data_IF_201844515421
#
_entry.id   IF_201844515421
#
_cell.length_a   1.000
_cell.length_b   1.000
_cell.length_c   1.000
_cell.angle_alpha   90.00
_cell.angle_beta   90.00
_cell.angle_gamma   90.00
#
_symmetry.space_group_name_H-M   'P 1'
#
loop_
_entity.id
_entity.type
_entity.pdbx_description
1 polymer ?
#
# COMPACT_ATOMS: atom_id res chain seq x y z
N UNK A 1 24.73 -44.09 -8.89
CA UNK A 1 24.52 -42.72 -9.16
C UNK A 1 24.30 -41.67 -8.48
N UNK A 2 24.46 -40.73 -7.44
CA UNK A 2 23.75 -39.72 -6.84
C UNK A 2 22.85 -38.91 -8.05
N UNK A 3 22.05 -38.31 -7.89
CA UNK A 3 21.83 -36.94 -6.72
C UNK A 3 20.54 -36.83 -6.92
N UNK A 4 19.48 -36.79 -6.14
CA UNK A 4 18.74 -35.65 -5.06
C UNK A 4 18.14 -34.19 -5.54
N UNK A 5 17.21 -34.32 -5.38
CA UNK A 5 16.62 -33.27 -4.56
C UNK A 5 15.10 -33.33 -3.85
N UNK A 6 14.63 -33.12 -2.71
CA UNK A 6 13.52 -32.76 -2.24
C UNK A 6 12.10 -32.88 -2.78
N UNK A 7 11.27 -33.80 -1.68
CA UNK A 7 10.52 -34.18 -0.46
C UNK A 7 10.74 -32.89 0.50
N UNK A 8 8.67 -32.33 0.80
CA UNK A 8 8.06 -32.15 1.94
C UNK A 8 7.10 -30.51 1.77
N UNK A 9 6.45 -30.59 1.60
CA UNK A 9 5.57 -29.96 1.36
C UNK A 9 4.11 -30.98 3.05
N UNK A 10 5.03 -30.27 4.41
CA UNK A 10 3.87 -30.54 4.87
C UNK A 10 3.02 -29.73 4.67
N UNK A 11 1.61 -30.50 5.35
CA UNK A 11 0.32 -29.80 4.88
C UNK A 11 0.18 -29.35 6.73
N UNK A 12 -0.64 -27.73 6.37
CA UNK A 12 -1.00 -27.41 7.49
C UNK A 12 -2.20 -27.67 8.16
N UNK A 13 -2.74 -28.42 9.32
CA UNK A 13 -4.00 -28.62 9.40
C UNK A 13 -5.00 -27.01 9.80
N UNK A 14 -5.76 -27.46 8.66
CA UNK A 14 -6.71 -26.32 9.14
C UNK A 14 -7.71 -26.36 10.05
N UNK A 15 -7.81 -25.77 11.18
CA UNK A 15 -8.84 -25.92 12.42
C UNK A 15 -10.01 -24.92 12.05
N UNK A 16 -10.96 -25.63 11.37
CA UNK A 16 -12.09 -24.87 11.28
C UNK A 16 -12.75 -24.34 13.07
N UNK A 17 -12.19 -22.97 13.44
CA UNK A 17 -13.48 -22.41 14.21
C UNK A 17 -14.32 -21.62 14.08
N UNK A 18 -15.87 -22.31 14.44
CA UNK A 18 -16.92 -21.46 14.14
C UNK A 18 -16.83 -20.03 15.05
N UNK A 19 -16.14 -19.03 14.54
CA UNK A 19 -16.72 -18.11 15.18
C UNK A 19 -16.73 -16.54 14.03
N UNK A 20 -17.30 -15.97 14.07
CA UNK A 20 -17.03 -14.69 12.78
C UNK A 20 -15.94 -14.44 12.12
N UNK A 21 -15.61 -15.01 10.45
CA UNK A 21 -14.24 -15.02 10.42
C UNK A 21 -13.88 -13.36 9.61
N UNK A 22 -12.77 -12.86 10.57
CA UNK A 22 -12.22 -11.50 10.54
C UNK A 22 -12.28 -11.31 8.99
N UNK A 23 -13.47 -10.64 8.28
CA UNK A 23 -13.29 -9.79 6.67
C UNK A 23 -11.56 -9.93 7.34
N UNK A 24 -11.62 -10.38 5.67
CA UNK A 24 -10.17 -10.00 5.04
C UNK A 24 -9.15 -8.60 5.17
N UNK A 25 -8.63 -8.53 5.82
CA UNK A 25 -7.98 -7.16 5.20
C UNK A 25 -7.95 -6.18 4.45
N UNK A 26 -9.12 -5.75 3.93
CA UNK A 26 -8.96 -4.55 2.64
C UNK A 26 -7.85 -3.27 2.98
N UNK A 27 -7.25 -3.93 2.08
CA UNK A 27 -5.45 -3.18 2.47
C UNK A 27 -6.09 -1.48 1.49
N UNK A 28 -5.65 -0.03 1.89
CA UNK A 28 -6.04 0.85 1.63
C UNK A 28 -4.41 0.98 1.49
N UNK A 29 -4.05 1.64 -0.18
CA UNK A 29 -2.63 1.92 -0.15
C UNK A 29 -2.95 4.06 -0.68
N UNK A 30 -1.67 4.46 0.24
CA UNK A 30 -1.05 5.51 -0.36
C UNK A 30 0.12 5.57 -0.66
N UNK A 31 0.72 6.34 -1.93
CA UNK A 31 2.31 6.47 -2.30
C UNK A 31 2.31 8.14 -2.27
N UNK A 32 3.95 8.16 -1.92
CA UNK A 32 4.08 9.50 -2.19
C UNK A 32 5.66 8.99 -3.59
N UNK A 33 5.38 9.90 -4.24
CA UNK A 33 6.98 9.39 -5.57
C UNK A 33 7.77 10.56 -5.47
N UNK A 34 9.01 10.35 -4.72
CA UNK A 34 9.73 11.25 -4.11
C UNK A 34 10.83 11.44 -5.90
N UNK A 35 10.87 12.38 -5.75
CA UNK A 35 12.05 13.02 -6.89
C UNK A 35 13.43 13.03 -6.50
N UNK A 36 13.57 13.34 -5.06
CA UNK A 36 15.25 13.40 -4.07
C UNK A 36 15.94 11.92 -4.23
N UNK A 37 16.98 11.96 -4.24
CA UNK A 37 18.00 11.19 -4.44
C UNK A 37 17.94 10.23 -2.90
N UNK A 38 17.52 10.44 -2.42
CA UNK A 38 17.78 9.63 -0.99
C UNK A 38 16.65 10.25 -0.11
N UNK A 39 15.69 9.00 0.63
CA UNK A 39 14.42 9.29 1.38
C UNK A 39 15.39 9.42 3.06
N UNK A 40 14.78 10.58 3.91
CA UNK A 40 15.05 11.23 5.06
C UNK A 40 15.21 9.64 5.56
N UNK A 41 15.88 10.24 7.18
CA UNK A 41 15.97 9.33 8.32
C UNK A 41 14.19 9.14 8.80
N UNK A 42 14.02 8.34 9.59
CA UNK A 42 12.84 7.79 10.13
C UNK A 42 13.07 8.69 11.10
N UNK A 43 13.84 9.07 11.75
CA UNK A 43 14.27 9.83 13.06
C UNK A 43 13.32 11.48 12.76
N UNK A 44 13.32 12.24 11.30
CA UNK A 44 13.03 13.12 10.64
C UNK A 44 11.45 13.06 10.67
N UNK A 45 10.92 12.10 10.31
CA UNK A 45 9.33 11.76 10.18
C UNK A 45 8.89 11.54 11.45
N UNK A 46 9.33 11.12 12.47
CA UNK A 46 8.96 10.86 14.02
C UNK A 46 8.54 12.27 14.74
N UNK A 47 9.51 13.02 14.35
CA UNK A 47 10.12 14.56 14.88
C UNK A 47 8.85 15.34 14.43
N UNK A 48 8.54 15.39 13.16
CA UNK A 48 7.53 15.98 12.04
C UNK A 48 6.31 15.28 13.01
N UNK A 49 6.16 13.88 13.01
CA UNK A 49 4.68 13.62 13.85
C UNK A 49 4.70 13.87 14.97
N UNK A 50 5.34 14.45 15.93
CA UNK A 50 5.26 14.51 16.82
C UNK A 50 4.95 16.23 17.28
N UNK A 51 5.63 16.85 16.23
CA UNK A 51 5.31 18.65 15.86
C UNK A 51 3.91 18.74 15.85
N UNK A 52 3.26 17.88 14.84
CA UNK A 52 1.86 17.74 14.42
C UNK A 52 1.05 17.71 16.10
N UNK A 53 1.70 17.12 17.14
CA UNK A 53 0.94 17.20 18.07
C UNK A 53 0.85 15.04 18.33
N UNK A 54 1.19 14.93 17.26
CA UNK A 54 1.23 12.69 17.11
C UNK A 54 1.69 12.66 18.18
N UNK A 55 1.40 11.29 18.95
CA UNK A 55 1.76 10.50 19.66
C UNK A 55 2.54 8.75 19.15
N UNK A 56 3.67 8.61 18.23
CA UNK A 56 3.78 7.75 17.34
C UNK A 56 4.04 6.56 17.92
N UNK A 57 3.65 5.65 17.82
CA UNK A 57 3.81 3.91 18.52
C UNK A 57 4.79 3.80 17.88
N UNK A 58 5.90 2.91 18.43
CA UNK A 58 6.89 2.31 17.16
C UNK A 58 7.06 0.64 18.12
N UNK A 59 7.09 -0.10 17.09
CA UNK A 59 7.75 -1.78 17.71
C UNK A 59 8.82 -1.48 18.43
N UNK A 60 8.30 -2.43 19.52
CA UNK A 60 9.55 -3.26 20.29
C UNK A 60 11.62 -3.29 19.32
N UNK A 61 12.18 -2.88 19.82
CA UNK A 61 13.41 -2.80 19.32
C UNK A 61 13.72 -2.08 17.74
N UNK A 62 13.22 -1.47 17.56
CA UNK A 62 13.25 0.07 17.03
C UNK A 62 14.09 0.79 17.74
N UNK A 63 15.35 1.12 17.26
CA UNK A 63 16.70 2.26 18.48
C UNK A 63 17.04 3.26 17.40
N UNK A 64 17.35 3.96 18.43
CA UNK A 64 18.16 5.48 17.49
C UNK A 64 19.13 4.83 16.17
N UNK A 65 19.89 3.42 16.17
CA UNK A 65 20.18 3.56 14.58
C UNK A 65 19.67 3.43 13.75
N UNK A 66 18.55 2.55 14.16
CA UNK A 66 17.85 2.53 12.60
C UNK A 66 16.57 3.67 12.83
N UNK A 67 16.01 4.30 13.59
CA UNK A 67 15.66 5.63 13.39
C UNK A 67 16.73 6.68 12.40
N UNK A 68 17.95 6.95 12.67
CA UNK A 68 18.64 7.39 11.90
C UNK A 68 19.18 6.75 10.58
N UNK A 69 19.08 5.68 10.31
CA UNK A 69 19.08 4.90 8.98
C UNK A 69 18.71 5.91 7.82
N UNK A 70 19.42 5.97 6.83
CA UNK A 70 18.91 6.34 5.61
C UNK A 70 18.79 5.24 4.70
N UNK A 71 18.87 3.76 4.85
CA UNK A 71 18.57 2.86 4.09
C UNK A 71 17.74 1.75 4.72
N UNK A 72 16.36 2.55 5.19
CA UNK A 72 15.83 1.86 6.19
C UNK A 72 14.52 1.09 4.67
N UNK A 73 14.02 0.19 4.52
CA UNK A 73 12.71 -0.19 3.55
C UNK A 73 11.86 -0.42 4.55
N UNK A 74 11.35 -0.74 5.85
CA UNK A 74 9.92 -0.89 5.74
C UNK A 74 9.99 -0.65 7.13
N UNK A 75 9.06 0.09 7.97
CA UNK A 75 8.80 0.31 9.37
C UNK A 75 6.99 0.42 9.76
N UNK A 76 6.82 -0.32 10.72
CA UNK A 76 4.94 -0.12 11.33
C UNK A 76 5.51 1.14 12.65
N UNK A 77 4.47 2.07 12.04
CA UNK A 77 4.41 3.18 12.95
C UNK A 77 2.68 3.45 13.44
N UNK A 78 2.38 3.09 14.47
CA UNK A 78 1.45 2.98 15.28
C UNK A 78 0.90 4.86 15.69
N UNK A 79 -0.43 5.04 15.17
CA UNK A 79 -1.03 6.35 15.82
C UNK A 79 -1.63 6.20 17.20
N UNK A 80 -2.32 4.94 17.56
CA UNK A 80 -2.79 4.34 18.49
C UNK A 80 -2.83 3.31 18.84
N UNK A 81 -2.51 2.97 20.36
CA UNK A 81 -2.08 1.44 20.73
C UNK A 81 -2.82 0.36 20.94
N UNK A 82 -4.22 0.46 20.43
CA UNK A 82 -5.42 -0.62 20.28
C UNK A 82 -6.14 -0.66 18.75
N UNK A 83 -5.26 -0.19 18.42
CA UNK A 83 -5.32 0.03 16.37
C UNK A 83 -4.23 -0.82 15.58
N UNK A 84 -4.40 -1.51 14.34
CA UNK A 84 -3.22 -1.72 13.75
C UNK A 84 -2.63 -0.35 13.26
N UNK A 85 -1.13 -0.94 13.50
CA UNK A 85 -0.14 0.75 12.61
C UNK A 85 0.19 0.85 11.46
N UNK A 86 0.23 1.45 10.97
CA UNK A 86 0.41 2.10 9.31
C UNK A 86 1.66 1.31 8.88
N UNK A 87 1.52 0.62 8.37
CA UNK A 87 2.74 0.04 7.39
C UNK A 87 3.26 0.73 6.65
N UNK A 88 5.08 1.53 6.63
CA UNK A 88 5.34 2.18 5.51
C UNK A 88 6.47 1.48 4.93
N UNK A 89 6.78 1.30 3.57
CA UNK A 89 8.07 1.34 3.00
C UNK A 89 8.49 1.64 1.74
N UNK A 90 9.69 2.10 1.48
CA UNK A 90 10.39 2.97 1.13
C UNK A 90 11.24 2.15 -0.19
N UNK A 91 10.49 1.86 -1.27
CA UNK A 91 10.88 1.16 -2.14
C UNK A 91 11.67 2.27 -3.71
N UNK A 92 12.69 1.82 -3.66
CA UNK A 92 13.74 2.69 -4.38
C UNK A 92 13.88 1.82 -5.36
N UNK A 93 14.20 2.28 -6.60
CA UNK A 93 15.11 2.35 -8.10
C UNK A 93 16.19 2.06 -8.06
N UNK A 94 16.88 0.64 -8.13
CA UNK A 94 17.88 -0.30 -8.57
C UNK A 94 18.29 -0.71 -7.12
N UNK A 95 17.14 -0.77 -6.22
CA UNK A 95 17.06 -1.70 -5.01
C UNK A 95 17.07 -2.89 -5.34
N UNK A 96 16.74 -4.26 -4.12
CA UNK A 96 16.54 -5.21 -4.34
C UNK A 96 14.65 -5.17 -4.55
N UNK A 97 14.30 -3.97 -4.47
CA UNK A 97 12.56 -3.52 -4.72
C UNK A 97 12.44 -2.79 -5.63
N UNK A 98 13.84 -3.29 -6.99
CA UNK A 98 13.20 -2.31 -8.39
C UNK A 98 12.16 -3.49 -8.90
N UNK A 99 11.61 -4.11 -9.18
CA UNK A 99 10.92 -4.68 -9.53
C UNK A 99 9.21 -4.50 -9.30
N UNK A 100 9.14 -4.29 -7.85
CA UNK A 100 7.88 -3.24 -7.51
C UNK A 100 8.10 -2.02 -7.83
N UNK A 101 8.95 -1.53 -7.57
CA UNK A 101 8.96 0.12 -8.10
C UNK A 101 9.17 0.05 -9.70
N UNK A 102 9.25 -0.85 -10.30
CA UNK A 102 8.88 -0.43 -11.44
C UNK A 102 7.24 -1.32 -12.12
N UNK A 103 7.01 -2.37 -11.55
CA UNK A 103 5.59 -2.90 -11.51
C UNK A 103 4.85 -1.40 -11.65
N UNK A 104 4.82 -0.48 -10.15
CA UNK A 104 4.30 0.67 -9.77
C UNK A 104 4.18 1.55 -10.97
N UNK A 105 5.25 2.15 -10.79
CA UNK A 105 5.47 3.49 -11.95
C UNK A 105 5.04 3.10 -13.07
N UNK A 106 5.27 1.94 -13.88
CA UNK A 106 5.40 1.73 -14.83
C UNK A 106 3.36 1.59 -15.09
N UNK A 107 2.90 0.76 -14.66
CA UNK A 107 1.67 0.43 -14.34
C UNK A 107 0.87 1.91 -14.00
N UNK A 108 1.09 2.67 -13.24
CA UNK A 108 0.72 3.98 -13.49
C UNK A 108 0.51 5.58 -14.66
N UNK A 109 2.20 5.11 -14.79
CA UNK A 109 2.46 5.23 -16.31
C UNK A 109 1.54 4.82 -17.74
N UNK A 110 1.92 3.53 -17.23
CA UNK A 110 0.79 3.25 -18.65
C UNK A 110 -1.11 3.69 -18.39
N UNK A 111 -1.68 3.62 -17.41
CA UNK A 111 -2.75 4.52 -16.88
C UNK A 111 -2.70 5.73 -17.51
N UNK A 112 -1.80 6.82 -17.32
CA UNK A 112 -1.73 8.49 -17.53
C UNK A 112 -1.62 8.24 -18.96
N UNK A 113 -0.62 7.41 -20.12
CA UNK A 113 -0.80 7.86 -20.74
C UNK A 113 -2.09 7.06 -21.82
N UNK A 114 -2.62 6.28 -21.38
CA UNK A 114 -3.93 5.85 -21.91
C UNK A 114 -5.36 7.53 -21.33
N UNK A 115 -4.71 7.56 -20.43
CA UNK A 115 -6.08 9.12 -19.70
C UNK A 115 -5.32 10.19 -20.18
N UNK A 116 -4.80 10.35 -21.06
CA UNK A 116 -4.12 11.97 -21.54
C UNK A 116 -5.68 13.22 -21.23
N UNK A 117 -5.77 13.66 -20.14
CA UNK A 117 -6.35 14.56 -19.33
C UNK A 117 -5.23 16.21 -20.16
N UNK A 118 -6.09 17.62 -19.33
CA UNK A 118 -4.88 18.58 -19.52
C UNK A 118 -4.64 18.48 -17.63
N UNK A 119 -2.64 18.55 -17.95
CA UNK A 119 -1.80 18.75 -16.78
C UNK A 119 -1.70 17.06 -16.76
N UNK A 120 -1.99 15.80 -17.33
CA UNK A 120 -1.69 14.92 -16.49
C UNK A 120 -0.10 14.27 -17.14
N UNK A 121 0.20 15.52 -18.46
CA UNK A 121 2.03 15.45 -18.36
C UNK A 121 2.99 15.30 -16.76
N UNK A 122 2.24 16.42 -16.12
CA UNK A 122 2.92 16.07 -15.04
C UNK A 122 3.26 14.93 -14.64
N UNK A 123 1.97 14.95 -13.96
CA UNK A 123 1.55 13.34 -13.29
C UNK A 123 3.39 12.04 -14.04
N UNK A 124 3.36 12.41 -15.62
CA UNK A 124 3.63 11.09 -16.14
C UNK A 124 5.42 11.33 -16.18
N UNK A 125 6.22 12.76 -16.12
CA UNK A 125 7.15 13.44 -16.28
C UNK A 125 7.55 13.51 -14.48
N UNK A 126 6.64 13.32 -13.78
CA UNK A 126 7.19 12.95 -11.62
C UNK A 126 7.57 11.63 -12.35
N UNK A 127 6.48 10.69 -12.36
CA UNK A 127 6.42 9.26 -12.59
C UNK A 127 8.18 8.82 -12.92
N UNK A 128 8.47 9.28 -14.22
CA UNK A 128 9.11 9.30 -15.11
C UNK A 128 10.96 9.63 -14.27
N UNK A 129 10.69 10.74 -13.59
CA UNK A 129 11.98 11.50 -12.98
C UNK A 129 12.04 10.54 -11.66
N UNK A 130 10.28 9.96 -10.89
CA UNK A 130 10.66 9.38 -9.63
C UNK A 130 11.79 8.52 -9.39
N UNK A 131 12.37 8.71 -8.49
CA UNK A 131 14.06 7.74 -7.58
C UNK A 131 13.67 6.54 -6.59
N UNK A 132 12.77 7.07 -5.57
CA UNK A 132 11.59 6.00 -4.94
C UNK A 132 10.71 6.39 -4.09
N UNK A 133 9.53 5.94 -3.98
CA UNK A 133 8.39 5.83 -3.36
C UNK A 133 8.45 5.69 -1.88
N UNK A 134 7.63 6.21 -1.44
CA UNK A 134 6.83 5.79 0.09
C UNK A 134 5.37 5.16 -0.23
N UNK A 135 5.25 4.27 0.56
CA UNK A 135 3.85 3.32 0.49
C UNK A 135 3.45 3.04 1.82
N UNK A 136 2.04 3.82 2.19
CA UNK A 136 1.76 3.63 3.49
C UNK A 136 0.21 2.77 3.13
N UNK A 137 0.34 1.50 3.80
CA UNK A 137 -0.16 0.24 3.66
C UNK A 137 -1.51 0.45 5.20
N UNK A 138 -2.48 1.16 4.96
CA UNK A 138 -3.74 1.14 6.13
C UNK A 138 -4.69 -0.25 5.93
N UNK A 139 -5.02 -0.65 7.31
CA UNK A 139 -6.44 -1.49 7.40
C UNK A 139 -7.40 -0.64 7.13
N UNK A 140 -8.15 -0.65 6.00
CA UNK A 140 -9.54 -0.76 5.89
C UNK A 140 -10.69 -0.39 6.96
N UNK A 141 -10.52 -1.67 7.45
CA UNK A 141 -11.15 -2.44 8.29
C UNK A 141 -10.91 -2.14 10.14
N UNK A 142 -9.79 -1.08 10.20
CA UNK A 142 -9.71 -0.88 11.90
C UNK A 142 -9.10 0.86 11.74
N UNK A 143 -8.90 0.86 10.47
CA UNK A 143 -8.49 2.69 10.22
C UNK A 143 -9.85 3.71 10.61
N UNK A 144 -9.27 4.43 11.59
CA UNK A 144 -10.38 5.39 12.15
C UNK A 144 -9.74 7.05 11.94
N UNK A 145 -10.52 8.32 12.00
CA UNK A 145 -10.10 9.47 11.21
C UNK A 145 -9.05 9.68 11.54
N UNK A 146 -8.43 9.67 13.03
CA UNK A 146 -6.75 10.23 13.69
C UNK A 146 -5.84 9.55 12.75
N UNK A 147 -6.44 8.05 12.10
CA UNK A 147 -5.35 7.28 11.45
C UNK A 147 -5.47 7.91 10.16
N UNK A 148 -6.20 8.06 9.57
CA UNK A 148 -6.63 9.03 8.80
C UNK A 148 -5.43 10.44 8.31
N UNK A 149 -5.77 11.23 9.35
CA UNK A 149 -4.81 12.74 9.86
C UNK A 149 -3.52 12.33 9.90
N UNK A 150 -3.10 10.78 10.29
CA UNK A 150 -1.87 10.74 10.76
C UNK A 150 -1.70 10.65 9.57
N UNK A 151 -1.89 9.41 8.64
CA UNK A 151 -1.14 9.36 7.38
C UNK A 151 -0.91 10.22 6.27
N UNK A 152 -2.06 11.23 6.86
CA UNK A 152 -2.15 12.63 5.69
C UNK A 152 -0.70 13.20 6.14
N UNK A 153 -0.66 13.48 7.48
CA UNK A 153 1.07 14.02 7.74
C UNK A 153 2.28 13.12 7.49
N UNK A 154 1.90 12.21 7.35
CA UNK A 154 3.19 10.93 6.73
C UNK A 154 3.36 11.46 5.18
N UNK A 155 2.12 11.60 4.44
CA UNK A 155 2.57 12.39 3.15
C UNK A 155 2.75 13.02 3.19
N UNK A 156 1.89 14.40 3.67
CA UNK A 156 3.01 15.70 3.33
C UNK A 156 4.39 16.19 4.22
N UNK A 157 4.63 14.98 5.14
CA UNK A 157 6.01 15.05 5.45
C UNK A 157 6.80 14.64 4.21
N UNK A 158 6.63 13.95 3.61
CA UNK A 158 7.63 13.29 1.72
C UNK A 158 7.50 14.18 0.90
N UNK A 159 6.44 14.48 0.78
CA UNK A 159 5.57 15.51 -0.25
C UNK A 159 6.87 17.39 -0.04
N UNK A 160 6.44 17.48 1.23
CA UNK A 160 7.80 18.79 1.32
C UNK A 160 8.89 18.62 1.47
N UNK A 161 9.44 17.22 2.21
CA UNK A 161 10.63 17.19 2.02
C UNK A 161 11.46 16.46 1.29
N UNK A 162 10.54 15.32 0.31
CA UNK A 162 11.31 14.77 -0.92
C UNK A 162 10.91 14.99 -2.17
N UNK A 163 10.41 16.47 -2.76
CA UNK A 163 9.42 17.19 -3.71
C UNK A 163 8.83 15.96 -4.27
N UNK A 164 8.18 15.45 -3.08
CA UNK A 164 6.76 14.18 -3.69
C UNK A 164 5.51 14.77 -4.38
N UNK A 165 5.11 13.83 -5.04
CA UNK A 165 3.60 13.87 -5.51
C UNK A 165 3.25 12.97 -4.79
N UNK A 166 2.70 12.59 -4.04
CA UNK A 166 1.09 12.38 -3.88
C UNK A 166 0.11 11.67 -4.74
N UNK A 167 0.05 10.19 -4.20
CA UNK A 167 -0.97 9.20 -5.21
C UNK A 167 -2.02 8.21 -3.98
N UNK A 168 -3.56 8.58 -4.40
CA UNK A 168 -4.08 7.60 -3.53
C UNK A 168 -4.72 6.98 -4.45
N UNK A 169 -4.67 5.44 -4.03
CA UNK A 169 -5.44 4.62 -4.65
C UNK A 169 -6.91 4.62 -4.24
N UNK A 170 -7.96 4.43 -6.24
CA UNK A 170 -9.05 4.81 -5.86
C UNK A 170 -9.67 6.25 -5.86
N UNK A 171 -8.69 7.25 -5.90
CA UNK A 171 -9.00 8.64 -5.90
C UNK A 171 -8.44 9.44 -6.76
N UNK A 172 -6.77 9.10 -6.98
CA UNK A 172 -6.12 10.21 -8.21
C UNK A 172 -4.42 10.81 -7.88
N UNK A 173 -4.13 11.11 -8.18
CA UNK A 173 -2.67 11.98 -8.20
C UNK A 173 -3.02 13.37 -7.37
N UNK A 174 -2.21 13.95 -6.53
CA UNK A 174 -2.40 15.70 -6.07
C UNK A 174 -1.64 16.32 -6.07
N UNK A 175 -2.23 17.44 -6.64
CA UNK A 175 -1.48 18.62 -6.22
C UNK A 175 -0.86 19.13 -5.03
N UNK A 176 0.71 19.87 -4.57
CA UNK A 176 0.71 20.05 -3.33
C UNK A 176 -0.51 21.12 -3.10
N UNK A 177 -0.84 21.95 -3.66
CA UNK A 177 -2.27 22.55 -2.97
C UNK A 177 -3.63 21.79 -2.77
N UNK A 178 -3.28 20.63 -3.06
CA UNK A 178 -4.41 19.63 -2.36
C UNK A 178 -5.69 19.10 -3.64
N UNK A 179 -5.12 19.80 -4.65
CA UNK A 179 -6.14 19.67 -5.73
C UNK A 179 -5.74 18.09 -6.69
N UNK A 180 -6.65 17.47 -7.24
CA UNK A 180 -6.94 16.43 -7.35
C UNK A 180 -6.04 16.66 -9.50
N UNK A 181 -4.96 16.35 -10.00
CA UNK A 181 -4.36 16.50 -11.15
C UNK A 181 -5.10 15.56 -12.35
N UNK A 182 -5.10 13.97 -11.58
CA UNK A 182 -5.75 12.58 -12.60
C UNK A 182 -6.45 12.08 -12.05
N UNK A 183 -7.52 12.17 -11.70
CA UNK A 183 -8.62 11.08 -11.18
C UNK A 183 -8.00 9.41 -11.25
N UNK A 184 -8.33 8.58 -10.49
CA UNK A 184 -8.12 6.86 -10.81
C UNK A 184 -9.73 6.57 -10.29
N UNK A 185 -9.47 5.22 -11.66
CA UNK A 185 -10.71 4.24 -11.42
C UNK A 185 -10.90 3.91 -9.60
N UNK A 186 -12.06 3.91 -8.80
CA UNK A 186 -12.10 3.70 -7.73
C UNK A 186 -11.66 2.48 -7.16
N UNK A 187 -11.38 1.85 -6.35
CA UNK A 187 -10.88 0.63 -5.95
C UNK A 187 -12.21 -0.12 -5.42
N UNK A 188 -13.06 -0.55 -7.05
CA UNK A 188 -14.60 -1.40 -6.46
C UNK A 188 -14.47 -2.42 -5.39
N UNK A 189 -15.42 -2.14 -4.69
CA UNK A 189 -15.39 -3.43 -3.58
C UNK A 189 -15.82 -4.60 -4.28
N UNK A 190 -15.10 -5.10 -4.99
CA UNK A 190 -15.09 -6.65 -5.51
C UNK A 190 -15.16 -7.58 -4.46
N UNK A 191 -16.59 -7.51 -3.82
CA UNK A 191 -16.79 -8.51 -3.32
C UNK A 191 -17.76 -9.00 -4.21
N UNK A 192 -16.70 -10.37 -4.91
CA UNK A 192 -17.50 -11.08 -5.84
C UNK A 192 -18.43 -11.87 -4.94
N UNK A 193 -19.78 -11.39 -5.54
CA UNK A 193 -20.87 -12.34 -4.85
C UNK A 193 -20.34 -13.59 -5.69
N UNK A 194 -20.10 -14.64 -4.93
CA UNK A 194 -19.76 -15.89 -5.54
C UNK A 194 -21.93 -16.13 -5.41
N UNK A 195 -21.91 -15.97 -6.32
CA UNK A 195 -23.39 -16.83 -6.60
C UNK A 195 -23.67 -18.34 -6.26
N UNK A 196 -24.62 -18.00 -5.32
CA UNK A 196 -24.57 -19.74 -4.89
C UNK A 196 -24.95 -20.33 -5.92
N UNK A 197 -23.79 -21.27 -6.47
CA UNK A 197 -23.89 -22.11 -7.03
C UNK A 197 -25.16 -23.71 -6.60
N UNK A 198 -26.06 -23.00 -7.09
CA UNK A 198 -27.65 -23.68 -6.40
C UNK A 198 -27.51 -25.10 -7.26
N UNK A 199 -26.83 -26.45 -6.58
CA UNK A 199 -26.76 -27.72 -6.95
C UNK A 199 -27.90 -27.65 -7.96
N UNK A 200 -27.72 -28.20 -9.34
CA UNK A 200 -28.69 -28.31 -10.40
C UNK A 200 -28.97 -29.95 -10.04
N UNK A 201 -30.45 -29.96 -9.36
CA UNK A 201 -30.72 -31.33 -9.32
C UNK A 201 -30.89 -31.66 -10.81
N UNK A 202 -30.11 -32.60 -11.33
CA UNK A 202 -30.69 -33.53 -12.52
C UNK A 202 -31.47 -34.00 -12.32
N UNK A 203 -33.07 -33.93 -12.34
CA UNK A 203 -34.20 -34.74 -12.52
C UNK A 203 -33.80 -35.75 -13.82
N UNK A 204 -34.62 -36.77 -13.37
CA UNK A 204 -34.31 -38.18 -14.21
C UNK A 204 -34.88 -38.01 -15.98
N UNK A 205 -34.26 -38.36 -16.97
CA UNK A 205 -34.60 -38.06 -18.25
C UNK A 205 -36.36 -38.63 -18.35
N UNK A 206 -37.28 -38.17 -18.73
CA UNK A 206 -38.49 -38.71 -19.20
C UNK A 206 -38.06 -39.90 -20.12
N UNK A 207 -38.80 -41.01 -19.93
CA UNK A 207 -39.32 -42.17 -20.43
C UNK A 207 -40.05 -42.19 -21.57
N UNK A 208 -39.74 -41.68 -23.05
CA UNK A 208 -40.48 -41.43 -23.88
C UNK A 208 -41.56 -42.81 -24.23
N UNK A 209 -42.68 -42.72 -24.26
CA UNK A 209 -43.62 -43.61 -24.39
C UNK A 209 -44.14 -43.91 -26.05
#
# INVERSE_FOLDING_TARGET
MNLARLRFMAEIPVFTIRGEQPKEPKQFFTRVFCLRKEPPPLGLLLEFLKAKGAAPVLPEGVNEKLLNSWNWVGVEIGYQRDRKPIFLTCCRKGSAQDEIFKQDTEGLLAFVDAHRELDSWRVSDHLRACRFFIASILDKNDINDEGYDFNGWILQFFEENCDGMVQIDGQGFYSPEGNIILELPAIDEEDQKEEPITPTLLGPAPLKK
#
